data_IF_807738279970
#
_entry.id   IF_807738279970
#
_cell.length_a   1.000
_cell.length_b   1.000
_cell.length_c   1.000
_cell.angle_alpha   90.00
_cell.angle_beta   90.00
_cell.angle_gamma   90.00
#
_symmetry.space_group_name_H-M   'P 1'
#
loop_
_entity.id
_entity.type
_entity.pdbx_description
1 polymer ?
#
# COMPACT_ATOMS: atom_id res chain seq x y z
N UNK A 1 20.76 -32.23 29.76
CA UNK A 1 19.89 -32.34 28.51
C UNK A 1 19.47 -30.78 28.26
N UNK A 2 19.23 -30.02 26.86
CA UNK A 2 18.78 -28.88 27.04
C UNK A 2 18.89 -28.40 25.11
N UNK A 3 18.04 -29.83 24.50
CA UNK A 3 18.08 -29.52 22.79
C UNK A 3 16.44 -29.42 22.78
N UNK A 4 16.27 -28.18 21.45
CA UNK A 4 15.23 -27.97 21.07
C UNK A 4 14.13 -26.92 22.32
N UNK A 5 14.75 -25.33 21.87
CA UNK A 5 13.90 -24.90 22.24
C UNK A 5 13.72 -23.79 20.89
N UNK A 6 12.93 -24.17 20.19
CA UNK A 6 12.58 -23.60 18.47
C UNK A 6 11.61 -22.58 18.75
N UNK A 7 11.59 -21.71 17.89
CA UNK A 7 10.93 -20.55 17.96
C UNK A 7 9.63 -20.83 17.42
N UNK A 8 8.60 -20.14 16.98
CA UNK A 8 7.66 -20.37 15.77
C UNK A 8 8.26 -20.77 14.87
N UNK A 9 7.46 -21.46 14.16
CA UNK A 9 7.88 -21.65 12.57
C UNK A 9 6.88 -20.89 11.89
N UNK A 10 7.06 -20.43 10.48
CA UNK A 10 6.41 -20.13 9.41
C UNK A 10 4.78 -20.78 9.28
N UNK A 11 5.11 -21.86 9.33
CA UNK A 11 3.27 -22.93 9.21
C UNK A 11 3.03 -22.82 10.18
N UNK A 12 3.56 -22.47 11.49
CA UNK A 12 2.59 -22.30 12.95
C UNK A 12 2.16 -21.14 12.85
N UNK A 13 2.50 -19.80 12.26
CA UNK A 13 1.82 -18.89 12.08
C UNK A 13 1.25 -18.65 11.10
N UNK A 14 1.44 -19.39 9.76
CA UNK A 14 0.48 -19.48 8.86
C UNK A 14 -1.15 -20.09 9.15
N UNK A 15 -0.52 -21.22 10.13
CA UNK A 15 -2.21 -21.88 10.94
C UNK A 15 -2.87 -21.24 11.63
N UNK A 16 -2.06 -20.05 12.73
CA UNK A 16 -2.48 -18.92 13.17
C UNK A 16 -3.86 -18.01 12.67
N UNK A 17 -2.56 -17.06 11.29
CA UNK A 17 -3.19 -16.58 10.54
C UNK A 17 -4.98 -17.01 9.79
N UNK A 18 -4.92 -18.37 9.52
CA UNK A 18 -5.93 -18.53 8.70
C UNK A 18 -7.25 -19.05 9.56
N UNK A 19 -6.69 -18.88 11.18
CA UNK A 19 -7.80 -19.36 12.34
C UNK A 19 -8.40 -17.92 12.33
N UNK A 20 -7.47 -17.08 12.56
CA UNK A 20 -7.79 -15.56 12.58
C UNK A 20 -8.78 -15.32 11.89
N UNK A 21 -8.48 -15.41 10.24
CA UNK A 21 -9.02 -15.43 9.12
C UNK A 21 -10.81 -16.08 9.17
N UNK A 22 -10.75 -17.06 9.58
CA UNK A 22 -11.94 -18.42 10.28
C UNK A 22 -12.56 -17.61 10.92
N UNK A 23 -12.29 -17.07 11.81
CA UNK A 23 -13.07 -16.66 13.16
C UNK A 23 -13.67 -14.93 13.20
N UNK A 24 -13.22 -14.06 12.18
CA UNK A 24 -13.50 -12.97 11.87
C UNK A 24 -13.99 -13.05 10.66
N UNK A 25 -14.41 -13.95 9.86
CA UNK A 25 -15.18 -13.75 8.38
C UNK A 25 -16.39 -12.69 8.58
N UNK A 26 -17.25 -12.36 9.67
CA UNK A 26 -18.17 -12.00 9.42
C UNK A 26 -18.01 -10.87 9.73
N UNK A 27 -17.25 -10.15 10.79
CA UNK A 27 -17.01 -9.03 10.98
C UNK A 27 -15.51 -7.94 10.20
N UNK A 28 -15.03 -9.32 9.36
CA UNK A 28 -13.57 -8.68 8.84
C UNK A 28 -13.91 -9.80 7.72
N UNK A 29 -14.25 -9.82 6.51
CA UNK A 29 -14.06 -10.64 5.18
C UNK A 29 -12.71 -10.10 5.03
N UNK A 30 -12.79 -9.13 4.40
CA UNK A 30 -11.39 -8.94 3.51
C UNK A 30 -10.19 -8.87 4.39
N UNK A 31 -9.94 -9.96 5.43
CA UNK A 31 -8.93 -10.12 5.44
C UNK A 31 -8.80 -11.54 5.20
N UNK A 32 -9.96 -12.60 4.90
CA UNK A 32 -9.99 -13.55 4.19
C UNK A 32 -9.48 -13.61 2.95
N UNK A 33 -9.78 -12.56 2.00
CA UNK A 33 -9.82 -12.36 0.59
C UNK A 33 -8.17 -11.45 0.45
N UNK A 34 -8.11 -10.86 1.24
CA UNK A 34 -6.63 -10.46 1.44
C UNK A 34 -5.15 -11.57 1.70
N UNK A 35 -5.79 -12.37 2.69
CA UNK A 35 -5.05 -13.78 3.08
C UNK A 35 -4.98 -14.82 1.95
N UNK A 36 -6.12 -15.00 1.02
CA UNK A 36 -6.18 -15.75 -0.24
C UNK A 36 -5.29 -15.24 -1.31
N UNK A 37 -5.48 -13.93 -1.74
CA UNK A 37 -5.00 -13.21 -2.45
C UNK A 37 -2.92 -13.08 -2.15
N UNK A 38 -2.90 -13.48 -1.45
CA UNK A 38 -1.38 -13.25 -0.61
C UNK A 38 -0.31 -14.24 -1.01
N UNK A 39 0.84 -13.47 -0.96
CA UNK A 39 2.14 -14.29 -1.23
C UNK A 39 2.20 -14.58 0.13
N UNK A 40 3.17 -16.34 0.55
CA UNK A 40 3.28 -16.95 1.91
C UNK A 40 4.65 -15.57 2.49
N UNK A 41 4.46 -15.94 3.60
CA UNK A 41 5.40 -15.20 4.81
C UNK A 41 6.61 -15.53 4.26
N UNK A 42 7.16 -14.29 4.14
CA UNK A 42 8.72 -14.09 3.99
C UNK A 42 9.28 -14.25 4.30
N UNK A 43 9.30 -13.83 5.73
CA UNK A 43 10.10 -14.02 7.13
C UNK A 43 9.43 -13.92 8.17
N UNK A 44 9.65 -14.28 9.40
CA UNK A 44 9.64 -14.25 10.68
C UNK A 44 10.38 -13.06 11.74
N UNK A 45 10.18 -11.77 12.26
CA UNK A 45 10.95 -11.43 13.08
C UNK A 45 10.25 -11.15 14.74
N UNK A 46 10.93 -11.19 15.44
CA UNK A 46 10.70 -10.60 17.56
C UNK A 46 11.08 -9.40 17.31
N UNK A 47 9.85 -8.18 17.76
CA UNK A 47 10.40 -6.81 18.16
C UNK A 47 10.32 -7.68 20.24
N UNK A 48 10.42 -6.43 20.60
CA UNK A 48 10.50 -6.09 21.97
C UNK A 48 9.50 -4.90 22.49
N UNK A 49 9.58 -4.36 21.27
CA UNK A 49 8.10 -2.88 21.94
C UNK A 49 7.73 -2.48 20.71
N UNK A 50 6.19 -2.88 20.68
CA UNK A 50 5.42 -3.97 21.15
C UNK A 50 6.40 -5.07 21.40
N UNK A 51 6.22 -5.93 22.21
CA UNK A 51 6.85 -7.39 22.23
C UNK A 51 5.96 -8.27 21.51
N UNK A 52 6.49 -9.09 21.01
CA UNK A 52 5.52 -9.76 19.36
C UNK A 52 6.58 -10.60 18.29
N UNK A 53 5.11 -11.12 17.36
CA UNK A 53 5.79 -11.34 16.52
C UNK A 53 5.60 -10.74 15.23
N UNK A 54 6.98 -9.96 14.18
CA UNK A 54 6.40 -9.50 13.70
C UNK A 54 6.30 -10.30 11.96
N UNK A 55 5.54 -9.87 11.11
CA UNK A 55 5.62 -10.44 9.80
C UNK A 55 5.71 -10.12 8.62
N UNK A 56 7.04 -10.65 7.69
CA UNK A 56 7.33 -9.89 6.74
C UNK A 56 6.72 -10.96 5.14
N UNK A 57 5.73 -9.88 4.47
CA UNK A 57 5.35 -10.46 3.06
C UNK A 57 6.53 -10.62 2.07
N UNK A 58 6.71 -11.06 0.98
CA UNK A 58 6.43 -10.20 -0.17
C UNK A 58 5.19 -9.91 -1.05
N UNK A 59 5.56 -9.06 -1.82
CA UNK A 59 4.26 -8.31 -1.93
C UNK A 59 3.71 -8.55 -3.44
N UNK A 60 2.62 -8.93 -3.61
CA UNK A 60 1.95 -9.16 -5.02
C UNK A 60 1.42 -8.22 -5.82
N UNK A 61 1.49 -7.80 -6.54
CA UNK A 61 1.01 -6.38 -7.22
C UNK A 61 -0.40 -6.63 -7.66
N UNK A 62 -0.97 -7.83 -7.91
CA UNK A 62 -2.31 -8.14 -7.64
C UNK A 62 -3.43 -7.54 -5.66
N UNK A 63 -2.57 -7.48 -5.08
CA UNK A 63 -2.71 -7.51 -3.66
C UNK A 63 -3.40 -5.60 -3.85
N UNK A 64 -2.32 -5.20 -4.69
CA UNK A 64 -2.31 -3.46 -4.66
C UNK A 64 -3.19 -3.08 -4.96
N UNK A 65 -4.69 -3.45 -5.81
CA UNK A 65 -5.80 -3.40 -5.84
C UNK A 65 -6.64 -3.19 -5.28
N UNK A 66 -6.50 -3.79 -3.99
CA UNK A 66 -7.88 -3.83 -3.28
C UNK A 66 -7.94 -3.07 -2.32
N UNK A 67 -9.22 -2.92 -1.82
CA UNK A 67 -9.45 -1.70 -0.74
C UNK A 67 -8.76 -1.98 0.22
N UNK A 68 -7.49 -1.04 0.93
CA UNK A 68 -6.32 -1.64 1.64
C UNK A 68 -6.98 -0.86 3.12
N UNK A 69 -6.91 -1.45 4.13
CA UNK A 69 -7.05 -0.69 5.42
C UNK A 69 -5.85 -1.37 6.21
N UNK A 70 -5.26 -0.22 6.97
CA UNK A 70 -4.28 -0.57 8.20
C UNK A 70 -5.13 -0.48 9.77
N UNK A 71 -5.32 -1.46 10.28
CA UNK A 71 -6.04 -0.80 11.93
C UNK A 71 -4.93 -1.94 12.71
N UNK A 72 -5.25 -1.65 14.07
CA UNK A 72 -5.15 -2.72 15.03
C UNK A 72 -6.62 -3.21 15.23
N UNK A 73 -6.44 -4.51 15.88
CA UNK A 73 -7.61 -4.87 16.46
C UNK A 73 -7.58 -5.51 17.54
N UNK A 74 -8.48 -5.18 18.64
CA UNK A 74 -8.33 -5.77 20.46
C UNK A 74 -9.89 -6.68 20.01
N UNK A 75 -9.68 -7.46 21.55
CA UNK A 75 -10.70 -8.44 21.90
C UNK A 75 -10.87 -9.65 20.86
N UNK A 76 -10.15 -10.17 20.40
CA UNK A 76 -9.35 -11.52 20.34
C UNK A 76 -8.40 -12.53 21.30
N UNK A 77 -9.38 -13.52 21.85
CA UNK A 77 -8.57 -14.35 22.66
C UNK A 77 -8.21 -15.50 22.41
N UNK A 78 -6.88 -15.88 22.52
CA UNK A 78 -6.00 -17.25 22.34
C UNK A 78 -6.22 -17.65 23.71
N UNK A 79 -6.15 -19.23 23.53
CA UNK A 79 -6.07 -19.89 24.55
C UNK A 79 -4.76 -20.49 25.28
N UNK A 80 -4.14 -19.98 26.59
CA UNK A 80 -2.84 -20.20 26.98
C UNK A 80 -2.85 -21.58 27.86
N UNK A 81 -2.16 -22.18 27.46
CA UNK A 81 -2.04 -23.99 27.57
C UNK A 81 -1.57 -24.10 29.04
N UNK A 82 -0.80 -23.12 29.58
CA UNK A 82 -0.30 -22.95 30.69
C UNK A 82 -1.34 -22.47 31.79
N UNK A 83 -1.89 -21.33 31.73
CA UNK A 83 -2.64 -20.98 32.41
C UNK A 83 -4.02 -21.53 32.82
N UNK A 84 -4.75 -22.29 31.63
CA UNK A 84 -5.58 -22.55 31.34
C UNK A 84 -6.96 -21.50 31.30
N UNK A 85 -6.43 -20.76 30.70
CA UNK A 85 -7.26 -19.80 30.41
C UNK A 85 -7.68 -19.02 28.80
N UNK A 86 -8.28 -18.22 28.48
CA UNK A 86 -8.32 -17.50 27.72
C UNK A 86 -7.67 -15.84 27.71
N UNK A 87 -6.54 -15.77 26.82
CA UNK A 87 -5.93 -14.21 27.26
C UNK A 87 -5.93 -13.63 26.36
N UNK A 88 -5.96 -12.22 26.34
CA UNK A 88 -6.11 -11.05 24.94
C UNK A 88 -4.86 -10.83 23.89
N UNK A 89 -5.19 -11.15 22.94
CA UNK A 89 -4.08 -10.72 21.61
C UNK A 89 -4.05 -9.48 20.87
N UNK A 90 -3.57 -8.98 20.66
CA UNK A 90 -3.66 -7.28 19.89
C UNK A 90 -2.87 -7.86 18.94
N UNK A 91 -3.42 -7.55 17.40
CA UNK A 91 -3.44 -8.36 15.77
C UNK A 91 -3.41 -6.73 15.08
N UNK A 92 -2.22 -6.08 14.43
CA UNK A 92 -1.78 -5.13 13.86
C UNK A 92 -2.27 -5.67 11.88
N UNK A 93 -2.73 -5.40 11.79
CA UNK A 93 -3.31 -5.32 9.93
C UNK A 93 -3.05 -4.21 9.01
N UNK A 94 -1.65 -4.83 8.24
CA UNK A 94 -1.54 -4.04 7.07
C UNK A 94 -1.88 -4.08 5.79
N UNK A 95 -2.41 -3.46 4.83
CA UNK A 95 -3.26 -4.05 3.83
C UNK A 95 -4.14 -5.28 3.73
N UNK A 96 -4.88 -4.94 4.96
CA UNK A 96 -5.86 -6.11 5.53
C UNK A 96 -5.19 -7.49 5.97
N UNK A 97 -3.45 -7.25 5.83
CA UNK A 97 -2.95 -9.11 6.15
C UNK A 97 -2.17 -8.65 7.56
N UNK A 98 -1.84 -9.86 7.96
CA UNK A 98 -1.84 -9.83 9.76
C UNK A 98 0.10 -9.42 9.49
N UNK A 99 0.48 -8.61 10.17
CA UNK A 99 2.13 -7.51 10.21
C UNK A 99 2.36 -8.26 11.53
N UNK A 100 1.26 -8.13 12.65
CA UNK A 100 2.21 -7.90 14.05
C UNK A 100 1.01 -8.81 14.92
N UNK A 101 1.76 -9.82 15.80
CA UNK A 101 1.10 -10.32 16.90
C UNK A 101 1.83 -9.76 18.21
N UNK A 102 1.07 -8.97 18.73
CA UNK A 102 1.32 -8.42 19.89
C UNK A 102 0.95 -9.62 21.06
N UNK A 103 2.10 -10.30 22.05
CA UNK A 103 2.13 -11.27 22.90
C UNK A 103 3.69 -10.81 23.98
N UNK A 104 3.52 -11.56 25.15
CA UNK A 104 4.28 -11.66 26.10
C UNK A 104 5.72 -12.87 25.67
N UNK A 105 6.68 -12.82 25.48
CA UNK A 105 7.85 -13.54 25.04
C UNK A 105 7.24 -14.41 23.41
N UNK A 106 7.39 -13.41 22.22
CA UNK A 106 6.71 -14.38 21.33
C UNK A 106 7.93 -15.38 20.51
N UNK A 107 9.04 -15.75 21.55
CA UNK A 107 9.70 -16.64 21.09
C UNK A 107 9.46 -18.28 21.54
N UNK A 108 7.95 -17.89 22.50
CA UNK A 108 7.71 -19.39 22.99
C UNK A 108 6.32 -19.45 22.53
N UNK A 109 5.56 -18.64 21.72
CA UNK A 109 4.19 -18.42 21.49
C UNK A 109 3.82 -19.87 21.21
N UNK A 110 3.65 -21.01 20.07
CA UNK A 110 3.57 -21.82 20.08
C UNK A 110 3.82 -23.12 20.83
N UNK A 111 4.38 -22.77 21.77
CA UNK A 111 4.60 -23.77 23.63
C UNK A 111 3.40 -23.24 24.15
N UNK A 112 3.21 -21.59 24.71
CA UNK A 112 2.34 -21.10 25.20
C UNK A 112 0.84 -21.39 25.06
N UNK A 113 0.37 -21.09 23.57
CA UNK A 113 -0.78 -20.79 23.08
C UNK A 113 -1.05 -21.97 22.05
N UNK A 114 -2.62 -22.43 22.40
CA UNK A 114 -3.41 -23.08 21.51
C UNK A 114 -3.75 -22.16 20.47
N UNK A 115 -3.24 -21.91 19.18
CA UNK A 115 -3.77 -21.22 18.28
C UNK A 115 -4.88 -21.45 17.46
N UNK A 116 -5.29 -22.77 17.78
CA UNK A 116 -6.73 -22.98 16.92
C UNK A 116 -7.87 -23.19 18.04
N UNK A 117 -7.52 -22.07 19.13
CA UNK A 117 -8.84 -22.32 19.91
C UNK A 117 -8.69 -20.72 20.68
N UNK A 118 -9.40 -19.75 19.58
CA UNK A 118 -9.81 -18.52 20.00
C UNK A 118 -10.87 -18.15 20.52
N UNK A 119 -11.28 -17.34 20.91
CA UNK A 119 -12.53 -16.48 21.06
C UNK A 119 -13.18 -15.52 20.83
N UNK A 120 -13.70 -14.64 20.79
CA UNK A 120 -14.18 -13.41 19.71
C UNK A 120 -14.22 -12.54 21.22
N UNK A 121 -14.25 -11.66 21.82
CA UNK A 121 -14.98 -10.73 22.78
C UNK A 121 -15.67 -9.35 22.29
N UNK A 122 -15.49 -8.54 22.78
CA UNK A 122 -15.88 -6.86 22.47
C UNK A 122 -14.53 -6.62 21.46
N UNK A 123 -14.96 -6.90 20.08
CA UNK A 123 -13.73 -6.87 18.76
C UNK A 123 -13.54 -4.66 19.01
N UNK A 124 -12.46 -4.04 18.99
CA UNK A 124 -12.13 -2.92 18.80
C UNK A 124 -11.56 -2.71 17.74
N UNK A 125 -11.29 -1.69 16.88
CA UNK A 125 -10.64 -1.34 16.09
C UNK A 125 -9.52 0.29 16.03
N UNK A 126 -8.66 0.02 15.63
CA UNK A 126 -8.53 1.29 16.05
C UNK A 126 -7.36 1.45 14.64
N UNK A 127 -7.94 2.41 13.43
CA UNK A 127 -7.95 2.77 12.38
C UNK A 127 -6.03 3.70 12.41
N UNK A 128 -5.61 2.75 11.35
CA UNK A 128 -3.62 3.45 11.67
C UNK A 128 -3.94 4.10 9.77
N UNK A 129 -4.20 5.25 9.76
CA UNK A 129 -4.10 6.55 8.64
C UNK A 129 -2.35 6.71 8.87
N UNK A 130 -1.53 5.96 8.01
CA UNK A 130 -0.41 6.58 7.34
C UNK A 130 -0.93 8.10 6.16
N UNK A 131 -0.95 9.04 6.67
CA UNK A 131 -0.65 10.24 5.40
C UNK A 131 0.65 9.96 4.50
N UNK A 132 0.04 9.51 3.63
CA UNK A 132 1.32 9.56 2.37
C UNK A 132 2.11 10.76 2.31
N UNK A 133 2.96 10.96 2.38
CA UNK A 133 4.22 12.38 2.80
C UNK A 133 3.42 13.26 1.52
N UNK A 134 3.45 12.28 0.55
CA UNK A 134 3.69 13.00 -1.19
C UNK A 134 2.12 13.12 -1.55
N UNK A 135 1.62 12.34 -1.27
CA UNK A 135 -0.20 12.66 -0.78
C UNK A 135 -0.48 14.36 -0.24
N UNK A 136 0.24 14.13 0.70
CA UNK A 136 0.05 15.64 1.28
C UNK A 136 0.73 16.81 0.96
N UNK A 137 1.34 16.34 0.41
CA UNK A 137 2.35 17.82 -0.44
C UNK A 137 1.49 17.87 -1.79
N UNK A 138 1.14 16.62 -2.67
CA UNK A 138 0.51 17.25 -4.00
C UNK A 138 -1.10 17.49 -3.49
N UNK A 139 -1.92 17.60 -2.35
CA UNK A 139 -3.30 18.48 -1.92
C UNK A 139 -2.08 19.70 -1.29
N UNK A 140 -1.62 20.01 -0.61
CA UNK A 140 -1.15 21.21 -0.62
C UNK A 140 -0.46 22.47 -1.55
N UNK A 141 -0.31 21.58 -2.48
CA UNK A 141 0.32 21.87 -3.76
C UNK A 141 -1.26 22.72 -4.68
N UNK A 142 -2.31 21.97 -4.55
CA UNK A 142 -3.34 22.03 -4.93
C UNK A 142 -4.61 22.20 -4.13
N UNK A 143 -4.16 22.79 -2.86
CA UNK A 143 -5.39 23.22 -2.29
C UNK A 143 -6.16 24.98 -2.86
N UNK A 144 -6.07 25.26 -3.69
CA UNK A 144 -6.95 25.56 -4.25
C UNK A 144 -7.78 25.70 -5.10
N UNK A 145 -7.42 24.34 -5.84
CA UNK A 145 -8.62 24.03 -6.70
C UNK A 145 -9.78 23.31 -6.21
N UNK A 146 -10.60 23.46 -6.82
CA UNK A 146 -12.44 23.33 -6.39
C UNK A 146 -12.22 21.57 -6.52
N UNK A 147 -12.98 21.15 -5.43
CA UNK A 147 -13.26 20.12 -4.84
C UNK A 147 -14.31 19.16 -6.09
N UNK A 148 -14.25 19.36 -6.90
CA UNK A 148 -15.04 18.71 -8.14
C UNK A 148 -14.32 18.66 -9.58
N UNK A 149 -13.54 19.68 -9.39
CA UNK A 149 -11.55 19.24 -10.14
C UNK A 149 -10.88 18.02 -9.87
N UNK A 150 -10.26 18.43 -7.72
CA UNK A 150 -9.70 17.22 -7.17
C UNK A 150 -10.20 16.40 -7.53
N UNK A 151 -11.39 15.74 -7.61
CA UNK A 151 -12.25 14.13 -7.20
C UNK A 151 -11.85 13.88 -9.02
N UNK A 152 -11.26 14.73 -9.98
CA UNK A 152 -11.44 14.26 -11.40
C UNK A 152 -9.33 13.63 -11.44
N UNK A 153 -9.12 13.72 -10.40
CA UNK A 153 -7.16 13.59 -9.99
C UNK A 153 -7.10 11.98 -9.20
N UNK A 154 -6.21 11.62 -9.35
CA UNK A 154 -5.41 10.44 -8.91
C UNK A 154 -4.48 10.58 -7.49
N UNK A 155 -5.01 11.70 -6.58
CA UNK A 155 -3.91 12.33 -5.84
C UNK A 155 -3.56 11.54 -4.85
N UNK A 156 -4.97 10.50 -4.30
CA UNK A 156 -4.93 9.32 -3.22
C UNK A 156 -3.31 9.06 -3.31
N UNK A 157 -3.18 8.45 -4.20
CA UNK A 157 -2.12 7.74 -4.77
C UNK A 157 -0.62 8.24 -4.95
N UNK A 158 -0.78 9.63 -4.80
CA UNK A 158 0.40 10.40 -5.20
C UNK A 158 1.82 9.96 -4.88
N UNK A 159 2.68 9.99 -5.70
CA UNK A 159 4.06 9.85 -5.56
C UNK A 159 4.85 11.14 -6.00
N UNK A 160 6.33 10.79 -5.40
CA UNK A 160 7.09 11.94 -5.65
C UNK A 160 8.36 11.00 -6.74
N UNK A 161 8.35 11.79 -7.67
CA UNK A 161 9.20 10.96 -9.15
C UNK A 161 10.58 12.35 -8.95
N UNK A 162 11.49 11.70 -8.57
CA UNK A 162 12.91 12.92 -8.67
C UNK A 162 13.45 12.97 -9.81
N UNK A 163 13.65 13.99 -10.85
CA UNK A 163 14.39 13.64 -12.46
C UNK A 163 14.78 15.19 -12.71
N UNK A 164 15.90 15.11 -12.87
CA UNK A 164 17.24 16.46 -13.21
C UNK A 164 16.90 17.21 -12.13
N UNK A 165 17.26 16.87 -10.58
CA UNK A 165 17.26 17.78 -9.62
C UNK A 165 16.15 18.25 -9.35
N UNK A 166 14.82 17.82 -9.90
CA UNK A 166 13.57 18.40 -9.83
C UNK A 166 12.63 17.39 -9.15
N UNK A 167 11.29 17.97 -8.13
CA UNK A 167 10.96 16.93 -8.04
C UNK A 167 9.47 17.36 -8.47
N UNK A 168 8.76 16.16 -9.09
CA UNK A 168 7.22 16.12 -9.21
C UNK A 168 6.58 15.31 -8.85
N UNK A 169 5.25 15.82 -8.22
CA UNK A 169 4.13 14.65 -7.76
C UNK A 169 3.05 14.16 -8.45
N UNK A 170 2.75 13.11 -8.54
CA UNK A 170 1.63 12.81 -9.36
C UNK A 170 0.37 12.99 -9.29
N UNK A 171 -0.40 13.28 -9.91
CA UNK A 171 -1.80 13.61 -10.27
C UNK A 171 -2.94 12.65 -11.04
N UNK A 172 -2.21 12.51 -11.95
CA UNK A 172 -2.83 10.93 -13.40
C UNK A 172 -2.05 10.43 -12.77
N UNK A 173 -2.19 8.79 -13.10
CA UNK A 173 -1.93 7.48 -13.33
C UNK A 173 -1.63 7.40 -14.90
N UNK A 174 -1.07 7.32 -16.25
CA UNK A 174 -1.19 6.89 -17.36
C UNK A 174 -0.63 5.48 -17.40
N UNK A 175 -0.30 4.45 -16.61
CA UNK A 175 0.13 3.26 -16.75
C UNK A 175 1.12 3.19 -17.25
N UNK A 176 1.77 1.96 -17.04
CA UNK A 176 3.20 1.18 -17.54
C UNK A 176 4.41 2.54 -17.64
N UNK A 177 4.53 2.87 -16.22
CA UNK A 177 5.31 4.21 -15.23
C UNK A 177 5.46 5.40 -15.94
N UNK A 178 3.88 5.76 -17.14
CA UNK A 178 4.03 7.06 -17.60
C UNK A 178 2.65 7.80 -16.11
N UNK A 179 2.81 9.09 -15.95
CA UNK A 179 1.93 10.34 -15.28
C UNK A 179 2.03 11.24 -15.60
N UNK A 180 0.80 12.30 -15.13
CA UNK A 180 0.99 13.85 -15.42
C UNK A 180 1.17 13.60 -13.82
N UNK A 181 1.93 15.00 -13.61
CA UNK A 181 2.52 15.55 -12.42
C UNK A 181 2.65 16.71 -12.19
N UNK A 182 2.35 17.65 -11.02
CA UNK A 182 2.68 19.10 -10.72
C UNK A 182 4.21 19.16 -9.79
N UNK A 183 4.64 20.56 -10.27
CA UNK A 183 5.95 20.67 -9.44
C UNK A 183 5.32 21.71 -8.27
N UNK A 184 6.20 21.94 -7.45
CA UNK A 184 5.89 23.20 -6.44
C UNK A 184 5.21 24.25 -6.95
N UNK A 185 5.79 25.00 -7.85
CA UNK A 185 4.85 25.63 -8.43
C UNK A 185 3.88 26.23 -9.30
N UNK A 186 3.01 24.66 -9.01
CA UNK A 186 1.55 23.97 -10.02
C UNK A 186 2.13 24.21 -11.44
N UNK A 187 2.78 24.03 -11.78
CA UNK A 187 2.97 23.92 -13.50
C UNK A 187 3.05 22.53 -13.42
N UNK A 188 2.05 22.10 -14.76
CA UNK A 188 1.78 20.41 -14.63
C UNK A 188 3.04 19.92 -16.48
N UNK A 189 3.07 18.59 -15.54
CA UNK A 189 4.14 17.96 -16.44
C UNK A 189 3.38 16.64 -16.82
N UNK A 190 4.00 16.28 -18.11
CA UNK A 190 3.59 15.09 -18.81
C UNK A 190 5.41 13.93 -18.54
N UNK A 191 5.46 12.95 -17.53
CA UNK A 191 6.25 12.23 -17.03
C UNK A 191 6.41 11.15 -17.93
N UNK A 192 6.95 10.18 -19.05
CA UNK A 192 7.20 9.22 -19.61
C UNK A 192 8.07 8.99 -19.92
N UNK A 193 7.88 7.34 -19.15
CA UNK A 193 9.91 6.99 -19.00
C UNK A 193 10.14 6.49 -20.29
N UNK A 194 9.62 5.81 -21.06
CA UNK A 194 9.93 5.61 -22.72
C UNK A 194 10.47 6.64 -23.82
N UNK A 195 10.04 7.75 -23.30
CA UNK A 195 9.97 8.78 -24.24
C UNK A 195 12.17 9.40 -24.08
N UNK A 196 12.42 9.73 -25.06
CA UNK A 196 13.65 10.79 -24.89
C UNK A 196 13.81 11.91 -24.07
N UNK A 197 12.63 12.33 -24.43
CA UNK A 197 12.40 13.69 -23.77
C UNK A 197 11.43 12.86 -22.73
N UNK A 198 11.76 12.90 -21.12
CA UNK A 198 11.12 12.01 -19.79
C UNK A 198 10.23 13.07 -19.60
N UNK A 199 10.47 14.26 -19.31
CA UNK A 199 9.78 15.11 -18.82
C UNK A 199 9.40 16.28 -19.93
N UNK A 200 8.15 16.81 -19.74
CA UNK A 200 7.41 17.47 -20.84
C UNK A 200 6.47 18.76 -19.88
N UNK A 201 6.32 20.05 -20.14
CA UNK A 201 5.78 20.50 -18.88
C UNK A 201 4.67 20.89 -20.46
N UNK A 202 3.19 20.34 -19.52
CA UNK A 202 2.07 20.56 -20.61
C UNK A 202 1.00 21.73 -20.02
N UNK A 203 1.52 22.36 -19.16
CA UNK A 203 0.62 23.40 -18.49
C UNK A 203 1.47 24.40 -17.84
N UNK A 204 1.35 25.25 -17.93
CA UNK A 204 1.98 26.48 -16.70
C UNK A 204 1.21 26.55 -15.57
N UNK A 205 -0.21 26.23 -14.91
CA UNK A 205 -0.57 26.17 -13.77
C UNK A 205 -1.97 24.96 -13.57
N UNK A 206 -2.66 24.48 -12.92
CA UNK A 206 -3.53 23.59 -12.82
C UNK A 206 -4.67 23.70 -13.64
N UNK A 207 -5.29 24.98 -13.18
CA UNK A 207 -6.33 25.55 -13.89
C UNK A 207 -6.40 25.40 -15.29
N UNK A 208 -5.39 26.27 -16.07
CA UNK A 208 -5.02 25.86 -17.83
C UNK A 208 -4.95 23.98 -18.26
N UNK A 209 -4.28 23.33 -17.24
CA UNK A 209 -4.45 22.27 -17.38
C UNK A 209 -5.67 20.93 -17.52
N UNK A 210 -6.82 21.49 -16.47
CA UNK A 210 -8.39 21.12 -17.06
C UNK A 210 -9.20 21.79 -18.21
N UNK A 211 -8.49 22.40 -19.05
CA UNK A 211 -9.10 22.93 -20.19
C UNK A 211 -8.27 22.10 -20.80
N UNK A 212 -7.58 21.37 -20.60
CA UNK A 212 -6.77 20.10 -21.29
C UNK A 212 -7.36 18.38 -21.09
N UNK A 213 -8.36 18.41 -19.90
CA UNK A 213 -8.26 17.81 -19.31
C UNK A 213 -9.86 17.72 -18.66
N UNK A 214 -10.65 17.37 -18.80
CA UNK A 214 -12.25 17.23 -18.82
C UNK A 214 -12.60 15.74 -17.98
N UNK A 215 -11.72 15.35 -16.95
CA UNK A 215 -11.94 13.62 -15.98
C UNK A 215 -11.63 12.57 -17.38
N UNK A 216 -11.54 12.82 -18.57
CA UNK A 216 -10.60 11.72 -19.26
C UNK A 216 -9.69 11.54 -19.65
N UNK A 217 -8.64 10.47 -19.56
CA UNK A 217 -7.85 10.11 -19.66
C UNK A 217 -7.32 10.18 -21.55
N UNK A 218 -8.00 10.04 -22.52
CA UNK A 218 -8.09 9.56 -23.96
C UNK A 218 -7.48 10.80 -24.36
N UNK A 219 -7.96 12.32 -23.88
CA UNK A 219 -7.69 13.41 -24.62
C UNK A 219 -5.96 13.92 -24.20
N UNK A 220 -5.62 12.91 -23.22
CA UNK A 220 -4.06 13.25 -22.68
C UNK A 220 -3.36 11.90 -23.70
N UNK A 221 -3.36 11.15 -24.42
CA UNK A 221 -3.31 10.07 -24.86
C UNK A 221 -2.19 10.38 -25.85
N UNK A 222 -2.61 11.31 -26.17
CA UNK A 222 -1.82 12.40 -28.04
C UNK A 222 -0.12 12.95 -27.10
N UNK A 223 -0.67 13.53 -25.89
CA UNK A 223 0.46 14.70 -25.07
C UNK A 223 1.49 13.04 -24.72
N UNK A 224 1.47 11.58 -24.40
CA UNK A 224 2.33 10.88 -23.91
C UNK A 224 2.88 10.06 -25.40
N UNK A 225 2.18 9.69 -26.37
CA UNK A 225 2.50 8.69 -28.03
C UNK A 225 3.03 9.35 -28.96
N UNK A 226 2.40 10.62 -29.20
CA UNK A 226 2.84 11.43 -30.79
C UNK A 226 4.09 11.60 -30.67
N UNK A 227 5.71 10.81 -31.08
CA UNK A 227 6.31 11.15 -31.57
C UNK A 227 6.24 12.42 -32.56
N UNK A 228 7.30 13.66 -32.21
CA UNK A 228 7.17 14.45 -33.21
C UNK A 228 8.26 13.66 -34.74
N UNK A 229 7.45 13.77 -35.45
CA UNK A 229 8.12 12.91 -36.95
C UNK A 229 9.08 13.85 -37.45
N UNK A 230 10.78 14.15 -37.38
CA UNK A 230 11.50 14.13 -37.45
C UNK A 230 11.93 13.96 -38.89
N UNK A 231 11.22 15.14 -39.87
CA UNK A 231 11.63 14.66 -41.42
C UNK A 231 12.80 14.06 -41.30
N UNK A 232 13.26 13.17 -42.28
CA UNK A 232 14.32 12.56 -42.47
C UNK A 232 15.11 13.71 -43.53
N UNK A 233 15.98 13.87 -43.44
CA UNK A 233 17.01 14.74 -44.57
C UNK A 233 17.90 13.62 -44.65
N UNK A 234 16.93 12.71 -45.78
CA UNK A 234 17.39 12.07 -46.53
C UNK A 234 17.51 13.64 -48.06
N UNK A 235 18.19 14.21 -48.27
CA UNK A 235 19.15 15.10 -49.50
C UNK A 235 18.90 14.17 -50.51
N UNK A 236 17.83 14.18 -51.58
CA UNK A 236 18.05 13.37 -52.88
C UNK A 236 19.46 13.99 -53.46
N UNK A 237 20.46 13.09 -53.50
CA UNK A 237 21.64 13.52 -54.32
C UNK A 237 21.25 12.31 -55.74
N UNK A 238 20.46 13.21 -56.51
CA UNK A 238 20.88 12.69 -58.48
C UNK A 238 22.05 12.40 -58.63
#
# INVERSE_FOLDING_TARGET
>A
MSVFNFKPTKSQIEIFEHHVAEILKIDFPEIREALELSSKIYSIQFSKKPSGICLSRAFNEEILRSQKNNFDLYGLKVFNKKRKEYEDITLFFRDNLLSLIEIEKPEKFHKTYDYTKMQIGELKTKPISFENLDTKIARDILKNVSKDKLNQLEIEDAIEIECNDNFYYTILNMENGNYIAVDKNEKVYRLNHEHLEKVKKISNNIDDFFDLYNGSKSNLIELLYKQTKTHSLYGNTN
#
